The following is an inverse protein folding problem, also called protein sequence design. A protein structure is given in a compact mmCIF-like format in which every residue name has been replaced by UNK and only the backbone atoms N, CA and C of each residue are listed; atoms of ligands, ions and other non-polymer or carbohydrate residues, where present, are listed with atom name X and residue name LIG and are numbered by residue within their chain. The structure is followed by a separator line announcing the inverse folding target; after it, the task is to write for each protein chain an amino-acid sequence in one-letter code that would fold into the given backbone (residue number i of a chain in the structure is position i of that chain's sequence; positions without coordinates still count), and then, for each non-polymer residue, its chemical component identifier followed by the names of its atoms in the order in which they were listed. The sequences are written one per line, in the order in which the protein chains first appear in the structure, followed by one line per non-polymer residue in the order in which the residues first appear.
data_IF_148602106270
#
_entry.id   IF_148602106270
#
_cell.length_a   1.000
_cell.length_b   1.000
_cell.length_c   1.000
_cell.angle_alpha   90.00
_cell.angle_beta   90.00
_cell.angle_gamma   90.00
#
_symmetry.space_group_name_H-M   'P 1'
#
loop_
_entity.id
_entity.type
_entity.pdbx_description
1 polymer ?
#
# COMPACT_ATOMS: atom_id res chain seq x y z
N UNK A 1 -0.84 51.14 -35.98
CA UNK A 1 -0.12 50.54 -34.93
C UNK A 1 -0.07 49.04 -35.34
N UNK A 2 1.45 48.74 -35.48
CA UNK A 2 1.87 47.15 -35.81
C UNK A 2 1.07 46.38 -34.39
N UNK A 3 0.22 45.75 -34.52
CA UNK A 3 0.07 44.95 -32.92
C UNK A 3 0.23 43.88 -33.56
N UNK A 4 0.97 43.18 -34.07
CA UNK A 4 2.08 41.73 -34.11
C UNK A 4 2.71 41.67 -33.04
N UNK A 5 2.70 40.35 -32.54
CA UNK A 5 3.24 39.93 -31.15
C UNK A 5 4.93 40.11 -31.76
N UNK A 6 5.76 40.29 -30.87
CA UNK A 6 7.34 40.98 -30.88
C UNK A 6 7.71 39.78 -31.33
N UNK A 7 8.36 39.27 -32.62
CA UNK A 7 8.85 37.97 -32.98
C UNK A 7 9.63 37.36 -31.64
N UNK A 8 10.40 38.26 -30.83
CA UNK A 8 11.28 38.22 -30.09
C UNK A 8 10.23 37.10 -28.94
N UNK A 9 8.64 37.63 -28.60
CA UNK A 9 7.55 37.11 -27.71
C UNK A 9 7.30 35.79 -28.42
N UNK A 10 7.69 35.82 -29.61
CA UNK A 10 7.31 34.42 -30.17
C UNK A 10 8.13 33.11 -30.03
N UNK A 11 9.45 33.60 -30.04
CA UNK A 11 10.58 33.11 -29.78
C UNK A 11 10.95 32.72 -28.41
N UNK A 12 10.29 33.51 -27.61
CA UNK A 12 10.61 33.06 -25.86
C UNK A 12 9.30 32.49 -25.50
N UNK A 13 7.95 32.34 -26.23
CA UNK A 13 7.09 31.44 -25.67
C UNK A 13 7.59 30.29 -26.50
N UNK A 14 8.14 30.01 -27.38
CA UNK A 14 8.21 28.56 -27.93
C UNK A 14 9.67 28.08 -27.11
N UNK A 15 10.68 28.48 -26.93
CA UNK A 15 11.93 28.65 -26.01
C UNK A 15 11.40 27.66 -24.27
N UNK A 16 10.33 28.51 -24.59
CA UNK A 16 9.88 28.26 -22.75
C UNK A 16 8.76 27.61 -22.36
N UNK A 17 8.20 26.79 -23.82
CA UNK A 17 7.05 26.34 -23.78
C UNK A 17 6.74 25.25 -22.93
N UNK A 18 8.25 24.29 -22.27
CA UNK A 18 7.90 23.16 -21.67
C UNK A 18 8.36 23.38 -20.30
N UNK A 19 9.09 24.87 -19.91
CA UNK A 19 9.02 25.35 -18.94
C UNK A 19 7.13 25.43 -18.12
N UNK A 20 6.92 26.20 -18.85
CA UNK A 20 5.49 27.15 -18.58
C UNK A 20 4.69 26.06 -18.99
N UNK A 21 4.54 24.76 -19.55
CA UNK A 21 4.04 23.63 -19.40
C UNK A 21 4.05 22.88 -18.33
N UNK A 22 5.07 22.62 -17.83
CA UNK A 22 5.55 21.72 -16.24
C UNK A 22 4.85 22.71 -15.12
N UNK A 23 4.99 24.14 -15.43
CA UNK A 23 4.77 24.96 -14.19
C UNK A 23 3.17 24.72 -14.04
N UNK A 24 2.40 25.11 -15.01
CA UNK A 24 0.74 25.39 -15.70
C UNK A 24 0.26 23.52 -14.38
N UNK A 25 0.97 22.55 -15.14
CA UNK A 25 0.74 21.14 -15.04
C UNK A 25 0.37 21.03 -13.74
N UNK A 26 1.78 21.44 -12.93
CA UNK A 26 1.64 21.57 -11.64
C UNK A 26 0.87 21.85 -10.60
N UNK A 27 0.69 23.38 -10.76
CA UNK A 27 -0.15 24.11 -10.53
C UNK A 27 -1.41 23.61 -10.61
N UNK A 28 -1.98 22.99 -11.91
CA UNK A 28 -3.72 22.49 -11.81
C UNK A 28 -3.75 21.55 -10.95
N UNK A 29 -2.49 20.39 -11.29
CA UNK A 29 -2.85 19.23 -10.51
C UNK A 29 -2.42 19.27 -8.81
N UNK A 30 -2.29 20.32 -8.66
CA UNK A 30 -2.24 20.94 -7.19
C UNK A 30 -4.03 21.53 -6.80
N UNK A 31 -4.40 22.54 -7.53
CA UNK A 31 -5.19 22.91 -7.20
C UNK A 31 -6.55 21.88 -7.23
N UNK A 32 -6.42 20.39 -8.39
CA UNK A 32 -7.37 19.54 -8.18
C UNK A 32 -6.81 18.58 -7.31
N UNK A 33 -6.12 18.44 -6.36
CA UNK A 33 -5.82 17.55 -5.28
C UNK A 33 -5.80 18.18 -4.45
N UNK A 34 -6.31 20.01 -4.14
CA UNK A 34 -7.05 20.19 -2.92
C UNK A 34 -8.08 20.00 -3.19
N UNK A 35 -8.99 20.03 -4.43
CA UNK A 35 -10.83 20.04 -4.39
C UNK A 35 -10.89 19.07 -3.39
N UNK A 36 -12.42 19.32 -3.13
CA UNK A 36 -12.74 18.70 -2.17
C UNK A 36 -13.17 17.20 -2.48
N UNK A 37 -13.63 17.14 -3.72
CA UNK A 37 -14.06 15.58 -4.18
C UNK A 37 -12.70 14.45 -4.33
N UNK A 38 -11.83 15.62 -4.42
CA UNK A 38 -10.49 14.76 -4.55
C UNK A 38 -9.92 14.10 -3.02
N UNK A 39 -10.25 15.10 -2.25
CA UNK A 39 -9.67 14.69 -0.67
C UNK A 39 -11.06 13.37 0.04
N UNK A 40 -12.11 13.74 -0.71
CA UNK A 40 -13.16 12.41 0.04
C UNK A 40 -12.61 11.35 -0.77
N UNK A 41 -12.57 11.37 -2.33
CA UNK A 41 -12.16 10.07 -3.09
C UNK A 41 -10.81 9.20 -2.29
N UNK A 42 -9.83 10.37 -1.80
CA UNK A 42 -9.15 9.61 -1.19
C UNK A 42 -8.53 8.94 -0.05
N UNK A 43 -10.16 9.89 0.67
CA UNK A 43 -10.77 9.43 2.19
C UNK A 43 -11.16 8.15 2.20
N UNK A 44 -12.20 7.91 1.36
CA UNK A 44 -12.76 6.72 0.93
C UNK A 44 -11.96 5.68 0.63
N UNK A 45 -10.83 6.12 -0.29
CA UNK A 45 -9.90 5.04 -0.80
C UNK A 45 -9.27 4.19 0.39
N UNK A 46 -8.55 5.35 1.02
CA UNK A 46 -7.40 5.11 2.39
C UNK A 46 -8.14 4.00 2.96
N UNK A 47 -9.56 4.11 3.86
CA UNK A 47 -10.54 3.49 4.65
C UNK A 47 -10.68 2.03 3.91
N UNK A 48 -11.11 2.08 2.73
CA UNK A 48 -11.36 0.85 2.17
C UNK A 48 -10.20 0.18 2.11
N UNK A 49 -9.15 0.56 1.81
CA UNK A 49 -8.05 -0.12 1.42
C UNK A 49 -6.91 -0.81 3.24
N UNK A 50 -6.88 0.30 3.91
CA UNK A 50 -6.76 0.45 5.03
C UNK A 50 -7.83 -1.19 5.70
N UNK A 51 -9.22 -1.12 5.62
CA UNK A 51 -9.79 -2.14 6.33
C UNK A 51 -9.55 -3.42 5.45
N UNK A 52 -9.14 -3.62 4.28
CA UNK A 52 -8.52 -4.64 3.11
C UNK A 52 -7.07 -5.07 4.01
N UNK A 53 -6.48 -4.40 4.23
CA UNK A 53 -4.72 -4.73 5.05
C UNK A 53 -5.30 -5.33 5.95
N UNK A 54 -6.21 -4.85 7.00
CA UNK A 54 -6.81 -4.48 8.28
C UNK A 54 -6.89 -6.45 8.75
N UNK A 55 -8.01 -6.84 7.23
CA UNK A 55 -8.96 -8.15 7.61
C UNK A 55 -7.65 -9.05 7.54
N UNK A 56 -6.72 -8.63 6.25
CA UNK A 56 -5.68 -9.96 5.94
C UNK A 56 -4.60 -9.92 7.09
N UNK A 57 -3.73 -9.15 8.03
CA UNK A 57 -3.18 -8.85 8.95
C UNK A 57 -4.41 -9.86 10.32
N UNK A 58 -5.19 -9.66 10.28
CA UNK A 58 -6.23 -10.39 11.46
C UNK A 58 -6.45 -11.43 11.33
N UNK A 59 -6.08 -12.25 10.13
CA UNK A 59 -6.18 -13.75 9.10
C UNK A 59 -5.18 -14.33 9.58
N UNK A 60 -3.65 -13.38 9.40
CA UNK A 60 -2.51 -14.15 9.30
C UNK A 60 -2.31 -14.54 11.04
N UNK A 61 -2.60 -13.10 11.49
CA UNK A 61 -2.72 -13.51 13.36
C UNK A 61 -3.42 -14.59 13.73
N UNK A 62 -4.70 -14.66 13.51
CA UNK A 62 -5.73 -15.65 14.46
C UNK A 62 -4.97 -17.29 13.30
N UNK A 63 -4.10 -17.13 12.63
CA UNK A 63 -3.68 -18.64 11.80
C UNK A 63 -2.33 -18.99 12.42
N UNK A 64 -1.84 -17.99 12.52
CA UNK A 64 -0.45 -18.29 13.18
C UNK A 64 -0.84 -18.47 14.48
N UNK A 65 -1.59 -17.70 15.69
CA UNK A 65 -1.75 -18.09 16.86
C UNK A 65 -2.34 -19.38 17.20
N UNK A 66 -3.28 -19.81 16.42
CA UNK A 66 -4.06 -21.12 16.69
C UNK A 66 -2.20 -22.21 16.35
N UNK A 67 -1.68 -21.91 14.96
CA UNK A 67 -0.81 -22.58 14.86
C UNK A 67 0.40 -22.85 16.16
N UNK A 68 0.74 -21.87 16.87
CA UNK A 68 1.36 -22.02 17.78
C UNK A 68 1.23 -22.05 19.20
N UNK A 69 0.18 -22.89 19.28
CA UNK A 69 -0.56 -23.93 20.31
C UNK A 69 -0.35 -25.96 19.75
N UNK A 70 -0.04 -25.60 18.97
CA UNK A 70 -0.30 -27.27 18.23
C UNK A 70 0.93 -27.61 18.48
N UNK A 71 1.43 -28.53 19.38
CA UNK A 71 2.53 -29.08 19.63
C UNK A 71 3.18 -30.02 18.38
N UNK A 72 2.65 -30.44 17.46
CA UNK A 72 2.98 -31.15 16.02
C UNK A 72 4.11 -29.60 15.40
N UNK A 73 3.78 -28.54 15.44
CA UNK A 73 4.31 -27.59 15.08
C UNK A 73 5.40 -27.27 15.66
N UNK A 74 5.20 -26.64 17.17
CA UNK A 74 5.80 -26.60 18.02
C UNK A 74 7.08 -27.48 18.18
N UNK A 75 7.04 -28.48 18.07
CA UNK A 75 8.27 -29.50 18.11
C UNK A 75 9.10 -29.37 16.89
N UNK A 76 8.60 -28.78 15.88
CA UNK A 76 9.53 -28.80 14.75
C UNK A 76 9.79 -27.37 14.39
N UNK A 77 11.78 -27.58 15.21
CA UNK A 77 12.12 -26.03 15.18
C UNK A 77 12.54 -25.27 14.01
N UNK A 78 12.09 -25.60 12.84
CA UNK A 78 12.25 -24.56 11.60
C UNK A 78 10.92 -24.13 11.47
N UNK A 79 9.78 -24.73 12.48
CA UNK A 79 8.58 -24.32 11.73
C UNK A 79 8.17 -23.45 12.87
N UNK A 80 8.55 -23.25 14.14
CA UNK A 80 8.67 -22.88 15.51
C UNK A 80 9.76 -21.56 15.10
N UNK A 81 10.66 -22.06 14.51
CA UNK A 81 11.31 -20.51 14.23
C UNK A 81 10.93 -19.32 13.12
N UNK A 82 9.83 -20.16 12.19
CA UNK A 82 9.59 -19.34 11.16
C UNK A 82 7.89 -18.77 11.37
N UNK A 83 7.47 -19.69 12.58
CA UNK A 83 6.12 -19.00 12.88
C UNK A 83 6.83 -17.58 14.03
N UNK A 84 8.26 -18.03 14.87
CA UNK A 84 8.53 -16.87 15.32
C UNK A 84 8.64 -15.62 14.32
N UNK A 85 8.95 -15.38 13.39
CA UNK A 85 9.11 -14.50 12.33
C UNK A 85 8.30 -14.37 11.95
N UNK A 86 7.22 -14.87 11.50
CA UNK A 86 6.12 -14.32 11.24
C UNK A 86 5.44 -13.28 12.57
N UNK A 87 5.21 -13.85 13.83
CA UNK A 87 4.89 -13.48 14.77
C UNK A 87 5.37 -11.98 15.28
N UNK A 88 6.70 -12.06 14.84
CA UNK A 88 7.47 -10.46 14.88
C UNK A 88 7.40 -9.58 13.81
N UNK A 89 6.81 -10.02 12.86
CA UNK A 89 6.74 -9.47 11.46
C UNK A 89 5.10 -8.77 11.56
N UNK A 90 4.21 -9.69 12.07
CA UNK A 90 2.64 -9.11 12.59
C UNK A 90 2.97 -7.90 14.13
N UNK A 91 3.58 -8.07 14.68
CA UNK A 91 3.76 -7.86 16.12
C UNK A 91 4.36 -6.19 15.73
N UNK A 92 5.31 -6.08 14.59
CA UNK A 92 5.81 -5.10 14.28
C UNK A 92 4.92 -4.14 13.41
N UNK A 93 3.97 -4.60 13.03
CA UNK A 93 3.30 -4.24 11.51
C UNK A 93 2.36 -2.54 12.33
N UNK A 94 2.61 -1.96 11.79
CA UNK A 94 2.05 -0.85 12.28
C UNK A 94 0.28 -0.39 12.67
N UNK A 95 0.23 -0.12 13.90
CA UNK A 95 -1.40 -0.14 14.51
C UNK A 95 -1.88 1.51 13.95
N UNK A 96 -0.87 2.61 13.61
CA UNK A 96 -1.40 3.96 13.15
C UNK A 96 -0.74 3.94 11.79
N UNK A 97 -1.60 5.04 10.91
CA UNK A 97 -1.04 5.47 9.57
C UNK A 97 0.03 6.42 9.77
N UNK A 98 1.25 5.92 10.02
CA UNK A 98 2.81 6.55 10.05
C UNK A 98 3.20 6.70 8.02
N UNK A 99 3.15 7.83 7.55
CA UNK A 99 3.74 8.68 6.77
C UNK A 99 4.78 8.22 6.10
N UNK A 100 5.79 7.73 6.81
CA UNK A 100 7.54 7.75 7.00
C UNK A 100 7.49 5.67 6.96
N UNK A 101 6.02 5.00 7.20
CA UNK A 101 6.13 3.61 6.73
C UNK A 101 5.89 3.29 5.76
N UNK A 102 6.52 2.30 4.98
CA UNK A 102 5.99 1.76 3.93
C UNK A 102 4.98 0.35 4.43
N UNK A 103 3.86 0.53 4.50
CA UNK A 103 3.26 -0.24 4.92
C UNK A 103 2.55 -1.35 3.90
N UNK A 104 2.90 -1.24 2.54
CA UNK A 104 2.60 -2.36 1.72
C UNK A 104 3.91 -3.50 1.40
N UNK A 105 4.95 -2.62 1.87
CA UNK A 105 6.21 -3.37 2.02
C UNK A 105 6.33 -4.29 2.73
N UNK A 106 5.80 -3.99 4.08
CA UNK A 106 5.68 -4.49 5.50
C UNK A 106 4.57 -5.74 5.23
N UNK A 107 3.48 -5.55 4.58
CA UNK A 107 2.39 -6.87 4.12
C UNK A 107 3.34 -7.68 3.51
N UNK A 108 3.87 -7.12 2.38
CA UNK A 108 4.53 -8.02 1.53
C UNK A 108 5.67 -9.32 2.20
N UNK A 109 6.42 -8.54 3.55
CA UNK A 109 7.22 -9.40 3.84
C UNK A 109 6.50 -10.64 4.81
N UNK A 110 5.26 -10.07 5.16
CA UNK A 110 3.84 -10.82 5.99
C UNK A 110 3.76 -12.19 5.16
N UNK A 111 2.91 -11.90 4.05
CA UNK A 111 2.85 -12.49 3.02
C UNK A 111 3.94 -13.68 2.39
N UNK A 112 4.95 -13.19 2.47
CA UNK A 112 6.14 -14.01 1.77
C UNK A 112 6.37 -15.33 2.96
N UNK A 113 6.31 -14.65 4.28
CA UNK A 113 7.17 -15.25 5.73
C UNK A 113 5.69 -16.78 5.75
N UNK A 114 4.26 -16.02 5.85
CA UNK A 114 2.98 -16.37 6.11
C UNK A 114 3.02 -18.07 4.86
N UNK A 115 3.03 -17.91 3.53
CA UNK A 115 3.67 -18.55 2.62
C UNK A 115 4.57 -19.93 2.54
N UNK A 116 5.96 -19.38 2.66
CA UNK A 116 6.74 -20.25 3.37
C UNK A 116 6.19 -21.12 4.52
N UNK A 117 5.99 -20.18 5.34
CA UNK A 117 5.13 -21.43 6.83
C UNK A 117 4.35 -22.72 6.64
N UNK A 118 3.18 -22.07 5.61
CA UNK A 118 2.08 -22.78 4.82
C UNK A 118 3.24 -23.88 4.02
N UNK A 119 3.97 -23.79 3.77
CA UNK A 119 4.68 -24.53 2.61
C UNK A 119 5.51 -26.01 3.21
N UNK A 120 5.96 -25.02 3.99
CA UNK A 120 6.95 -26.04 4.89
C UNK A 120 5.49 -27.08 5.82
N UNK A 121 4.52 -26.76 6.24
CA UNK A 121 3.39 -27.33 7.15
C UNK A 121 2.46 -27.81 6.39
N UNK A 122 2.73 -27.71 4.92
CA UNK A 122 1.80 -28.61 3.90
C UNK A 122 -0.03 -28.15 3.69
N UNK A 123 0.04 -27.37 4.91
CA UNK A 123 -1.32 -26.35 4.92
C UNK A 123 -1.85 -25.28 3.54
N UNK A 124 -3.19 -25.66 3.07
CA UNK A 124 -3.70 -25.22 2.15
C UNK A 124 -4.62 -24.06 2.57
N UNK A 125 -3.67 -23.28 3.62
CA UNK A 125 -4.86 -22.22 3.87
C UNK A 125 -3.67 -21.02 3.30
N UNK A 126 -5.06 -20.21 2.78
CA UNK A 126 -4.54 -18.76 1.80
C UNK A 126 -5.86 -17.94 2.14
N UNK A 127 -5.50 -16.75 2.14
CA UNK A 127 -6.11 -15.66 2.09
C UNK A 127 -6.63 -15.10 1.43
N UNK A 128 -7.96 -15.47 1.00
CA UNK A 128 -8.49 -15.07 -0.62
C UNK A 128 -9.38 -13.87 0.00
N UNK A 129 -9.13 -12.83 -0.65
CA UNK A 129 -9.62 -11.48 -0.60
C UNK A 129 -11.06 -11.70 -1.07
N UNK A 130 -12.04 -11.75 -0.37
CA UNK A 130 -13.27 -11.99 -0.48
C UNK A 130 -13.89 -10.39 -1.30
N UNK A 131 -13.61 -10.14 -2.51
CA UNK A 131 -13.87 -9.05 -3.40
C UNK A 131 -15.57 -9.12 -3.49
N UNK A 132 -16.44 -9.24 -2.63
CA UNK A 132 -17.45 -9.24 -2.75
C UNK A 132 -18.18 -7.82 -1.66
N UNK A 133 -18.09 -6.74 -2.00
CA UNK A 133 -18.63 -5.63 -1.87
C UNK A 133 -18.81 -4.81 -3.21
N UNK A 134 -19.08 -5.16 -3.77
CA UNK A 134 -20.04 -4.56 -5.29
C UNK A 134 -20.94 -3.51 -4.16
N UNK A 135 -20.34 -2.76 -5.15
CA UNK A 135 -21.61 -1.08 -5.23
C UNK A 135 -21.94 -0.73 -6.33
#
# INVERSE_FOLDING_TARGET
EDTGNDINDVFEDIFLTEERIVEESFHQGLEDGQQQESVEEAYDYGYKKGAEIGREIGFYDTVVSELSIQEEVTSNEKAAALLGEVQTALNKFPRENDPDVDLLHGLQQIRNKYRRLCALLKLPLKYVQTNDLSF
#
